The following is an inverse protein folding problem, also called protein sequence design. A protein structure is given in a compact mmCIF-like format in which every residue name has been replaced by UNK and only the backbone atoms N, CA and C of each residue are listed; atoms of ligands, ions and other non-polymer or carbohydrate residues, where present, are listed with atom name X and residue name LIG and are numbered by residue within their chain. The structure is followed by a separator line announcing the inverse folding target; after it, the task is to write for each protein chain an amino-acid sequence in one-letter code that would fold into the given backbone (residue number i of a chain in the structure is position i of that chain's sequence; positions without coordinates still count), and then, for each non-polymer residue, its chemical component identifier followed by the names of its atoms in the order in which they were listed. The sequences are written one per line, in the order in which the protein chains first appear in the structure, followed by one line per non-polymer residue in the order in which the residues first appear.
data_IF_800608131189
#
_entry.id   IF_800608131189
#
_cell.length_a   1.000
_cell.length_b   1.000
_cell.length_c   1.000
_cell.angle_alpha   90.00
_cell.angle_beta   90.00
_cell.angle_gamma   90.00
#
_symmetry.space_group_name_H-M   'P 1'
#
loop_
_entity.id
_entity.type
_entity.pdbx_description
1 polymer ?
#
# COMPACT_ATOMS: atom_id res chain seq x y z
N UNK A 1 16.35 17.66 13.26
CA UNK A 1 15.24 18.11 13.42
C UNK A 1 15.32 15.76 13.29
N UNK A 2 15.20 15.08 14.62
CA UNK A 2 14.92 13.46 13.70
C UNK A 2 13.67 13.11 12.85
N UNK A 3 13.29 13.41 11.92
CA UNK A 3 12.62 12.83 10.80
C UNK A 3 12.47 11.65 10.52
N UNK A 4 12.09 11.32 11.16
CA UNK A 4 12.03 9.09 11.78
C UNK A 4 10.61 9.01 10.75
N UNK A 5 10.72 8.21 9.76
CA UNK A 5 9.25 7.49 9.51
C UNK A 5 8.63 6.50 10.59
N UNK A 6 7.88 6.71 10.37
CA UNK A 6 6.62 5.85 11.83
C UNK A 6 6.82 4.04 11.45
N UNK A 7 6.73 3.58 10.61
CA UNK A 7 6.74 2.49 10.26
C UNK A 7 8.09 1.42 9.59
N UNK A 8 8.52 2.25 8.30
CA UNK A 8 9.42 2.09 7.27
C UNK A 8 10.35 3.21 7.10
N UNK A 9 12.03 3.29 7.49
CA UNK A 9 12.32 4.59 7.48
C UNK A 9 13.60 4.02 6.25
N UNK A 10 13.46 4.64 4.70
CA UNK A 10 14.49 4.13 3.51
C UNK A 10 15.12 5.55 3.65
N UNK A 11 16.63 5.26 4.20
CA UNK A 11 17.36 6.58 4.35
C UNK A 11 18.65 6.32 3.69
N UNK A 12 18.84 6.68 2.21
CA UNK A 12 19.83 6.49 1.62
C UNK A 12 20.26 4.89 0.62
N UNK A 13 18.77 4.87 0.52
CA UNK A 13 18.55 3.21 -0.23
C UNK A 13 17.37 3.32 -0.84
N UNK A 14 17.23 1.97 -1.84
CA UNK A 14 16.02 1.77 -2.42
C UNK A 14 15.82 0.29 -2.78
N UNK A 15 15.19 -0.07 -1.26
CA UNK A 15 14.60 -1.64 -1.13
C UNK A 15 13.40 -1.86 -2.10
N UNK A 16 13.19 -3.13 -2.02
CA UNK A 16 11.96 -3.64 -2.68
C UNK A 16 10.88 -3.66 -1.19
N UNK A 17 10.23 -2.90 -0.78
CA UNK A 17 8.71 -3.11 -0.03
C UNK A 17 7.67 -3.89 -0.75
N UNK A 18 7.57 -5.56 -0.93
CA UNK A 18 6.39 -6.06 -1.36
C UNK A 18 5.47 -6.78 -0.50
N UNK A 19 4.25 -6.71 -0.64
CA UNK A 19 3.05 -7.76 0.15
C UNK A 19 3.25 -7.63 1.14
N UNK A 20 3.09 -6.64 1.88
CA UNK A 20 2.93 -6.56 3.54
C UNK A 20 1.80 -5.78 4.18
N UNK A 21 1.53 -5.57 5.36
CA UNK A 21 0.49 -4.71 6.10
C UNK A 21 1.43 -4.04 6.94
N UNK A 22 1.15 -2.32 6.07
CA UNK A 22 2.33 -1.73 7.30
C UNK A 22 0.51 -0.37 7.71
N UNK A 23 0.49 -0.95 8.99
CA UNK A 23 -0.65 -0.47 9.73
C UNK A 23 -0.09 0.08 11.21
N UNK A 24 -1.13 1.30 11.54
CA UNK A 24 -1.21 1.85 12.95
C UNK A 24 0.26 2.34 13.09
N UNK A 25 1.13 2.73 11.83
CA UNK A 25 2.46 3.34 12.64
C UNK A 25 2.40 5.36 12.72
N UNK A 26 3.01 5.87 13.89
CA UNK A 26 2.78 6.87 13.86
C UNK A 26 4.29 8.17 13.80
N UNK A 27 4.24 8.74 13.32
CA UNK A 27 5.43 9.89 13.06
C UNK A 27 4.77 11.54 13.56
N UNK A 28 6.14 11.99 14.63
CA UNK A 28 6.26 13.30 14.77
C UNK A 28 6.50 14.33 13.49
N UNK A 29 6.63 15.46 13.63
CA UNK A 29 7.65 16.50 12.60
C UNK A 29 8.55 16.06 11.62
N UNK A 30 7.90 15.98 10.50
CA UNK A 30 8.60 16.32 9.05
C UNK A 30 8.74 14.60 8.83
N UNK A 31 8.10 13.39 9.50
CA UNK A 31 7.95 12.24 9.28
C UNK A 31 6.88 11.73 8.17
N UNK A 32 6.91 10.52 7.88
CA UNK A 32 6.18 10.12 7.24
C UNK A 32 5.59 9.09 8.27
N UNK A 33 3.96 8.63 8.54
CA UNK A 33 3.81 7.70 9.27
C UNK A 33 3.90 6.20 9.09
N UNK A 34 3.30 5.57 7.69
CA UNK A 34 3.92 4.48 6.93
C UNK A 34 5.25 3.83 6.73
N UNK A 35 5.57 4.97 5.55
CA UNK A 35 6.88 4.62 5.07
C UNK A 35 7.22 6.14 5.01
N UNK A 36 8.46 6.09 4.93
CA UNK A 36 9.55 7.46 4.84
C UNK A 36 10.51 7.05 3.71
N UNK A 37 11.02 7.61 2.53
CA UNK A 37 12.25 7.59 1.82
C UNK A 37 12.40 9.07 1.73
N UNK A 38 14.09 8.92 2.20
CA UNK A 38 14.54 10.37 2.01
C UNK A 38 15.99 9.42 1.37
N UNK A 39 16.19 10.69 0.12
CA UNK A 39 17.15 10.51 -0.96
C UNK A 39 17.61 8.89 -1.42
N UNK A 40 16.53 7.99 -1.47
CA UNK A 40 16.51 6.73 -2.65
C UNK A 40 15.31 6.60 -2.92
N UNK A 41 14.64 5.46 -4.04
CA UNK A 41 13.59 5.64 -4.72
C UNK A 41 13.14 4.36 -4.28
N UNK A 42 12.81 3.67 -3.83
CA UNK A 42 12.42 2.19 -3.33
C UNK A 42 11.31 1.68 -4.42
N UNK A 43 10.85 0.38 -4.66
CA UNK A 43 10.40 0.19 -4.92
C UNK A 43 8.70 -0.84 -4.26
N UNK A 44 7.61 -0.15 -4.01
CA UNK A 44 6.54 -0.19 -3.20
C UNK A 44 5.46 -0.64 -3.67
N UNK A 45 5.14 -2.45 -3.25
CA UNK A 45 4.47 -2.63 -5.00
C UNK A 45 3.14 -3.73 -3.71
N UNK A 46 2.02 -4.09 -3.96
CA UNK A 46 1.29 -5.09 -3.75
C UNK A 46 1.47 -4.62 -1.98
N UNK A 47 1.79 -4.13 -1.17
CA UNK A 47 1.19 -3.47 0.14
C UNK A 47 -0.18 -3.32 0.51
N UNK A 48 -0.70 -3.04 1.37
CA UNK A 48 -1.84 -2.99 2.08
C UNK A 48 -1.28 -1.61 3.30
N UNK A 49 -1.36 -0.28 3.04
CA UNK A 49 -0.71 0.71 4.00
C UNK A 49 -2.04 1.39 4.63
N UNK A 50 -2.24 1.34 5.67
CA UNK A 50 -3.53 1.39 6.15
C UNK A 50 -3.41 2.67 7.90
N UNK A 51 -3.83 2.93 8.62
CA UNK A 51 -4.48 3.29 9.88
C UNK A 51 -2.75 4.15 10.14
N UNK A 52 -2.33 4.59 9.66
CA UNK A 52 -0.98 5.00 9.78
C UNK A 52 -1.09 6.77 10.07
N UNK A 53 -0.21 7.00 10.72
CA UNK A 53 -0.36 8.86 11.32
C UNK A 53 0.79 9.49 10.91
N UNK A 54 1.10 10.64 10.04
CA UNK A 54 1.79 11.56 10.44
C UNK A 54 1.54 13.46 9.89
N UNK A 55 2.48 13.72 10.06
CA UNK A 55 1.88 14.98 9.76
C UNK A 55 2.08 15.55 7.99
N UNK A 56 2.58 15.07 7.67
CA UNK A 56 3.33 14.94 6.35
C UNK A 56 2.93 13.29 5.58
N UNK A 57 2.20 12.63 4.60
CA UNK A 57 2.02 11.72 4.42
C UNK A 57 1.88 10.58 5.39
N UNK A 58 0.46 10.34 6.06
CA UNK A 58 0.41 9.57 6.72
C UNK A 58 1.06 8.06 6.02
N UNK A 59 0.44 7.72 5.13
CA UNK A 59 1.13 6.92 4.32
C UNK A 59 2.30 6.48 3.76
N UNK A 60 2.64 7.20 2.69
CA UNK A 60 4.22 7.27 2.62
C UNK A 60 4.24 8.83 2.11
N UNK A 61 5.75 9.18 2.88
CA UNK A 61 6.03 10.82 2.48
C UNK A 61 7.59 10.26 1.95
N UNK A 62 8.00 11.52 0.52
CA UNK A 62 9.02 10.67 0.05
C UNK A 62 9.90 12.86 0.01
N UNK A 63 11.18 12.46 0.53
CA UNK A 63 11.91 13.49 0.12
C UNK A 63 13.27 13.33 -0.50
N UNK A 64 13.45 14.10 -1.69
CA UNK A 64 14.98 14.22 -2.57
C UNK A 64 14.12 12.71 -3.13
N UNK A 65 13.04 11.55 -3.31
CA UNK A 65 13.29 10.52 -3.56
C UNK A 65 11.72 10.71 -4.83
N UNK A 66 12.02 9.30 -5.64
CA UNK A 66 10.84 9.20 -6.95
C UNK A 66 10.74 7.94 -6.11
N UNK A 67 10.31 6.93 -5.46
CA UNK A 67 9.64 5.39 -5.56
C UNK A 67 8.78 5.04 -7.05
N UNK A 68 8.94 4.02 -7.13
CA UNK A 68 7.83 3.46 -7.42
C UNK A 68 6.86 2.96 -6.49
N UNK A 69 5.47 3.89 -6.74
CA UNK A 69 4.16 2.89 -5.91
C UNK A 69 3.31 2.45 -6.71
N UNK A 70 2.66 0.51 -6.68
CA UNK A 70 2.12 0.66 -7.29
C UNK A 70 1.40 -0.98 -6.94
N UNK A 71 0.03 -1.50 -7.20
CA UNK A 71 -0.91 -1.71 -6.84
C UNK A 71 -1.04 -2.10 -5.12
N UNK A 72 -1.27 -0.77 -4.64
CA UNK A 72 -0.95 -0.99 -3.35
C UNK A 72 -2.79 -0.86 -2.70
N UNK A 73 -3.00 -0.84 -1.52
CA UNK A 73 -4.21 -0.31 -0.73
C UNK A 73 -2.93 1.29 -0.07
N UNK A 74 -3.73 2.51 -0.20
CA UNK A 74 -3.38 3.61 1.25
C UNK A 74 -4.57 3.90 1.54
N UNK A 75 -5.21 3.58 2.74
CA UNK A 75 -6.47 4.12 3.11
C UNK A 75 -6.48 4.27 4.49
N UNK A 76 -7.05 5.35 5.45
CA UNK A 76 -7.12 5.58 6.76
C UNK A 76 -5.74 6.30 7.09
N UNK A 77 -5.09 6.50 6.28
CA UNK A 77 -3.86 7.27 6.75
C UNK A 77 -3.62 8.94 6.97
N UNK A 78 -5.20 9.45 6.54
CA UNK A 78 -5.25 11.24 6.36
C UNK A 78 -4.67 11.95 5.19
N UNK A 79 -3.72 11.46 4.85
CA UNK A 79 -2.74 12.01 3.88
C UNK A 79 -1.92 10.78 3.39
N UNK A 80 -2.71 10.47 2.13
CA UNK A 80 -2.20 8.88 1.81
C UNK A 80 -0.30 9.30 1.36
N UNK A 81 -0.30 10.12 0.25
CA UNK A 81 0.92 10.18 -0.43
C UNK A 81 1.38 11.52 -0.05
N UNK A 82 2.64 11.66 0.32
CA UNK A 82 3.74 13.04 0.32
C UNK A 82 4.41 13.35 -0.28
N UNK A 83 4.23 14.24 -1.40
CA UNK A 83 5.33 14.29 -2.71
C UNK A 83 6.14 13.10 -3.50
N UNK A 84 5.02 12.45 -3.46
CA UNK A 84 4.96 11.19 -4.13
C UNK A 84 3.92 10.86 -5.49
N UNK A 85 3.77 9.89 -6.09
CA UNK A 85 2.52 10.09 -6.84
C UNK A 85 2.28 8.01 -6.93
N UNK A 86 1.31 7.45 -6.52
CA UNK A 86 1.01 5.85 -7.29
C UNK A 86 0.43 5.76 -8.30
N UNK A 87 0.50 4.29 -9.22
CA UNK A 87 -0.73 4.06 -9.67
C UNK A 87 -1.12 2.62 -9.56
N UNK A 88 -2.40 2.63 -10.28
CA UNK A 88 -3.16 1.36 -10.73
C UNK A 88 -3.32 0.84 -8.73
N UNK A 89 -3.75 2.01 -7.95
CA UNK A 89 -3.56 2.25 -6.16
C UNK A 89 -4.66 2.46 -5.61
N UNK A 90 -5.68 1.82 -4.93
CA UNK A 90 -6.49 2.15 -3.63
C UNK A 90 -6.72 3.48 -2.84
N UNK A 91 -6.82 4.46 -2.80
CA UNK A 91 -5.98 5.97 -2.12
C UNK A 91 -7.41 6.74 -2.26
N UNK A 92 -7.80 7.15 -0.81
CA UNK A 92 -9.10 7.78 -0.23
C UNK A 92 -9.31 8.93 -0.34
N UNK A 93 -7.96 10.18 -0.80
CA UNK A 93 -7.95 10.95 -0.93
C UNK A 93 -7.65 12.16 -2.23
N UNK A 94 -8.16 11.30 -3.64
CA UNK A 94 -8.09 11.02 -4.63
C UNK A 94 -6.85 12.06 -5.13
N UNK A 95 -5.83 11.35 -4.59
CA UNK A 95 -4.47 11.09 -5.08
C UNK A 95 -4.18 10.63 -6.65
N UNK A 96 -3.53 11.80 -7.68
CA UNK A 96 -3.48 11.91 -8.71
C UNK A 96 -2.90 10.41 -9.60
N UNK A 97 -2.95 9.69 -10.28
CA UNK A 97 -2.30 8.42 -10.93
C UNK A 97 -3.58 7.64 -11.86
N UNK A 98 -2.41 7.12 -12.88
CA UNK A 98 -2.93 6.25 -13.76
C UNK A 98 -3.63 5.05 -12.82
N UNK A 99 -4.43 4.29 -13.02
CA UNK A 99 -5.34 3.12 -12.64
C UNK A 99 -5.64 3.26 -11.24
N UNK A 100 -5.38 4.82 -10.55
CA UNK A 100 -5.85 4.42 -9.45
C UNK A 100 -7.47 4.82 -8.91
N UNK A 101 -8.06 3.97 -7.91
CA UNK A 101 -8.74 3.88 -7.44
C UNK A 101 -9.57 4.91 -5.93
N UNK A 102 -10.44 5.43 -5.48
CA UNK A 102 -10.97 6.47 -4.81
C UNK A 102 -12.07 5.68 -4.28
N UNK A 103 -12.52 4.47 -4.15
CA UNK A 103 -13.41 4.20 -4.01
C UNK A 103 -13.49 3.02 -2.65
N UNK A 104 -13.93 2.98 -1.42
CA UNK A 104 -13.67 2.33 -0.20
C UNK A 104 -12.93 0.61 -0.99
N UNK A 105 -12.13 0.25 -0.12
CA UNK A 105 -11.55 -1.02 -0.46
C UNK A 105 -12.17 -2.23 -0.37
N UNK A 106 -13.45 -1.94 1.10
CA UNK A 106 -14.07 -2.62 1.95
C UNK A 106 -13.47 -3.81 2.20
N UNK A 107 -12.77 -3.53 3.65
CA UNK A 107 -11.70 -4.21 4.16
C UNK A 107 -13.07 -5.25 5.28
N UNK A 108 -12.76 -6.50 5.10
CA UNK A 108 -13.59 -6.94 6.04
C UNK A 108 -12.43 -7.97 7.07
N UNK A 109 -12.88 -8.47 8.12
CA UNK A 109 -11.80 -9.71 9.16
C UNK A 109 -11.88 -11.11 8.30
N UNK A 110 -10.51 -11.72 8.02
CA UNK A 110 -10.31 -12.91 7.48
C UNK A 110 -9.13 -13.50 8.66
N UNK A 111 -9.34 -14.66 8.45
CA UNK A 111 -8.62 -15.94 9.13
C UNK A 111 -6.95 -15.30 9.90
N UNK A 112 -6.31 -14.49 9.20
CA UNK A 112 -5.21 -14.02 9.27
C UNK A 112 -4.82 -12.06 9.21
N UNK A 113 -6.15 -11.78 9.55
CA UNK A 113 -6.09 -10.17 9.48
C UNK A 113 -7.22 -9.57 9.43
N UNK A 114 -7.13 -8.14 9.42
CA UNK A 114 -8.17 -7.00 9.18
C UNK A 114 -8.44 -6.37 8.07
N UNK A 115 -7.42 -6.75 7.09
CA UNK A 115 -7.63 -5.99 5.62
C UNK A 115 -7.85 -6.99 4.58
N UNK A 116 -8.66 -8.09 5.00
CA UNK A 116 -9.44 -8.83 3.69
C UNK A 116 -9.74 -7.84 2.51
N UNK A 117 -10.10 -8.34 1.62
CA UNK A 117 -11.04 -7.50 0.47
C UNK A 117 -12.76 -8.25 0.50
N UNK A 118 -13.81 -7.56 0.74
CA UNK A 118 -14.72 -8.02 0.30
C UNK A 118 -15.06 -8.47 -0.77
N UNK A 119 -15.71 -9.76 -1.36
CA UNK A 119 -15.87 -9.60 -2.96
C UNK A 119 -16.64 -8.71 -3.71
N UNK A 120 -17.58 -7.77 -3.40
CA UNK A 120 -17.67 -6.83 -3.81
C UNK A 120 -16.63 -5.70 -3.54
N UNK A 121 -15.11 -5.57 -3.10
CA UNK A 121 -14.60 -4.72 -3.38
C UNK A 121 -14.11 -4.24 -4.54
N UNK A 122 -14.01 -2.89 -5.01
CA UNK A 122 -13.34 -2.21 -6.38
C UNK A 122 -11.61 -2.47 -6.65
N UNK A 123 -10.97 -3.01 -5.19
CA UNK A 123 -9.99 -3.49 -5.71
C UNK A 123 -9.66 -4.43 -6.26
N UNK A 124 -10.69 -5.50 -6.25
CA UNK A 124 -10.08 -6.91 -6.55
C UNK A 124 -10.26 -6.67 -8.93
N UNK A 125 -9.38 -7.34 -8.92
CA UNK A 125 -8.81 -7.62 -10.55
C UNK A 125 -8.62 -6.46 -10.97
N UNK A 126 -8.00 -5.43 -10.30
CA UNK A 126 -8.00 -3.89 -10.48
C UNK A 126 -6.85 -3.85 -11.00
N UNK A 127 -5.56 -4.42 -10.46
CA UNK A 127 -3.59 -3.85 -10.04
C UNK A 127 -3.67 -3.81 -11.82
N UNK A 128 -2.16 -3.71 -11.94
CA UNK A 128 -1.30 -3.29 -12.93
C UNK A 128 -1.01 -4.36 -14.35
N UNK A 129 -1.20 -5.57 -13.44
CA UNK A 129 -0.69 -6.71 -14.21
C UNK A 129 -1.20 -7.86 -13.97
N UNK A 130 -1.18 -8.92 -14.87
CA UNK A 130 -1.63 -10.36 -14.41
C UNK A 130 -1.26 -11.07 -12.69
N UNK A 131 -1.73 -12.02 -11.56
CA UNK A 131 -1.75 -11.99 -10.84
C UNK A 131 -0.20 -12.91 -10.37
N UNK A 132 -0.42 -13.85 -11.46
CA UNK A 132 0.54 -14.75 -12.05
C UNK A 132 1.59 -13.93 -12.47
N UNK A 133 2.04 -12.67 -13.31
CA UNK A 133 3.20 -11.89 -13.76
C UNK A 133 3.67 -11.23 -12.39
N UNK A 134 2.85 -11.24 -11.01
CA UNK A 134 3.09 -10.54 -10.00
C UNK A 134 3.63 -11.65 -9.25
N UNK A 135 3.64 -12.92 -9.30
CA UNK A 135 4.08 -14.07 -8.69
C UNK A 135 3.00 -14.07 -7.39
N UNK A 136 2.17 -13.70 -7.45
CA UNK A 136 0.61 -13.49 -6.55
C UNK A 136 -0.44 -14.72 -6.82
N UNK A 137 -0.01 -15.61 -7.70
CA UNK A 137 -1.35 -16.33 -8.17
C UNK A 137 -1.49 -17.57 -7.57
N UNK A 138 -0.71 -17.54 -6.23
CA UNK A 138 -0.94 -18.80 -5.44
C UNK A 138 -1.38 -18.52 -4.24
N UNK A 139 -2.09 -16.87 -3.89
CA UNK A 139 -2.12 -16.10 -2.65
C UNK A 139 -3.08 -15.87 -2.65
N UNK A 140 -3.91 -15.40 -1.85
CA UNK A 140 -5.43 -14.34 -1.65
C UNK A 140 -5.32 -13.23 -1.26
N UNK A 141 -6.08 -12.37 -1.60
CA UNK A 141 -7.11 -10.85 -1.10
C UNK A 141 -7.66 -11.14 0.31
N UNK A 142 -8.77 -11.97 -0.08
CA UNK A 142 -10.75 -12.30 0.42
C UNK A 142 -10.58 -13.28 1.31
N UNK A 143 -11.43 -13.16 2.45
CA UNK A 143 -11.33 -14.01 3.45
C UNK A 143 -12.20 -14.73 3.11
N UNK A 144 -12.77 -15.14 2.02
CA UNK A 144 -13.00 -17.59 1.80
C UNK A 144 -12.01 -17.83 0.98
N UNK A 145 -11.06 -17.05 0.87
CA UNK A 145 -9.28 -17.78 0.48
C UNK A 145 -9.73 -18.51 -1.19
N UNK A 146 -10.50 -17.26 -1.98
CA UNK A 146 -10.33 -17.38 -3.32
C UNK A 146 -9.44 -16.87 -4.05
N UNK A 147 -8.37 -17.76 -4.43
CA UNK A 147 -6.93 -17.41 -5.07
C UNK A 147 -7.52 -15.98 -6.25
N UNK A 148 -6.09 -15.14 -6.15
CA UNK A 148 -5.97 -13.98 -7.14
C UNK A 148 -5.65 -14.88 -8.38
N UNK A 149 -6.11 -14.46 -9.24
CA UNK A 149 -6.16 -15.65 -10.85
C UNK A 149 -6.07 -14.56 -11.78
N UNK A 150 -6.36 -13.72 -11.62
CA UNK A 150 -6.96 -12.86 -12.93
C UNK A 150 -6.01 -11.51 -13.22
N UNK A 151 -6.36 -10.70 -13.14
CA UNK A 151 -5.48 -9.25 -12.92
C UNK A 151 -5.66 -9.42 -11.45
N UNK A 152 -4.07 -8.36 -10.69
CA UNK A 152 -3.65 -9.01 -9.50
C UNK A 152 -4.84 -7.87 -8.31
N UNK A 153 -5.14 -8.34 -7.82
CA UNK A 153 -5.48 -7.86 -6.52
C UNK A 153 -4.86 -6.53 -5.91
N UNK A 154 -5.39 -5.24 -5.66
CA UNK A 154 -4.65 -4.27 -5.02
C UNK A 154 -4.47 -4.40 -3.37
N UNK A 155 -3.20 -4.13 -2.91
CA UNK A 155 -3.06 -4.65 -1.58
C UNK A 155 -2.20 -6.39 -1.33
N UNK A 156 -2.77 -6.33 -0.03
CA UNK A 156 -1.77 -7.34 1.01
C UNK A 156 -2.15 -8.84 -0.30
N UNK A 157 -1.57 -9.53 -0.04
CA UNK A 157 -1.71 -11.00 -0.43
C UNK A 157 -1.30 -12.03 0.84
N UNK A 158 -2.30 -12.38 1.11
CA UNK A 158 -2.11 -13.84 2.33
C UNK A 158 -1.99 -14.51 1.98
N UNK A 159 -1.08 -16.14 2.61
CA UNK A 159 -0.95 -17.16 1.96
C UNK A 159 -2.58 -18.11 2.19
N UNK A 160 -2.12 -19.02 1.32
CA UNK A 160 -3.58 -19.94 1.31
C UNK A 160 -3.02 -21.02 2.07
N UNK A 161 -3.14 -22.00 2.92
CA UNK A 161 -3.31 -23.04 3.85
C UNK A 161 -3.21 -23.71 3.07
#
# INVERSE_FOLDING_TARGET
AYDSGGGIFCEHSSPTIENNTISGNSADDGGGGGIKCCDGSPTISNNTITDNTAHYGGGVCCQYSSPTIIDCILWGNGDDLYDCSATYSCIEDDDAGEGNIHDDPMFVTGPLGEYYLHPDSPCIDAGSRSASAASLSNRTTQADGTRDTGTVDMGYHYPIP
#
